data_IF_924598155726
#
_entry.id   IF_924598155726
#
_cell.length_a   1.000
_cell.length_b   1.000
_cell.length_c   1.000
_cell.angle_alpha   90.00
_cell.angle_beta   90.00
_cell.angle_gamma   90.00
#
_symmetry.space_group_name_H-M   'P 1'
#
loop_
_entity.id
_entity.type
_entity.pdbx_description
1 polymer ?
#
# COMPACT_ATOMS: atom_id res chain seq x y z
N UNK A 1 -0.69 -12.84 3.43
CA UNK A 1 -0.59 -13.23 4.51
C UNK A 1 -1.73 -12.63 5.49
N UNK A 2 -2.50 -13.46 6.50
CA UNK A 2 -3.29 -13.41 7.32
C UNK A 2 -2.85 -13.40 8.86
N UNK A 3 -3.11 -12.86 9.95
CA UNK A 3 -3.26 -12.99 11.24
C UNK A 3 -4.24 -13.08 11.85
N UNK A 4 -4.59 -13.47 12.74
CA UNK A 4 -5.64 -14.19 13.71
C UNK A 4 -5.66 -12.10 14.76
N UNK A 5 -6.68 -11.63 14.65
CA UNK A 5 -7.04 -10.55 15.71
C UNK A 5 -6.92 -10.65 16.97
N UNK A 6 -7.03 -12.05 17.36
CA UNK A 6 -7.06 -12.73 19.15
C UNK A 6 -5.16 -12.87 19.30
N UNK A 7 -5.02 -11.78 20.33
CA UNK A 7 -3.82 -12.00 20.70
C UNK A 7 -3.05 -12.94 21.45
N UNK A 8 -3.80 -14.15 21.59
CA UNK A 8 -3.54 -15.29 22.56
C UNK A 8 -3.20 -16.53 21.08
N UNK A 9 -3.87 -15.93 20.37
CA UNK A 9 -4.05 -17.24 19.47
C UNK A 9 -2.75 -16.98 18.59
N UNK A 10 -1.88 -15.68 18.40
CA UNK A 10 -0.96 -15.66 17.61
C UNK A 10 -0.60 -16.26 16.27
N UNK A 11 -1.42 -16.77 15.43
CA UNK A 11 -1.63 -17.86 14.86
C UNK A 11 -1.70 -17.09 12.94
N UNK A 12 -0.68 -17.08 12.25
CA UNK A 12 -0.07 -16.23 11.18
C UNK A 12 -0.53 -17.39 10.22
N UNK A 13 -0.75 -17.46 8.85
CA UNK A 13 -1.08 -18.30 7.95
C UNK A 13 -1.20 -17.55 6.50
N UNK A 14 -0.86 -18.30 5.29
CA UNK A 14 -1.26 -17.96 3.53
C UNK A 14 -2.54 -18.74 3.36
N UNK A 15 -2.98 -19.35 3.76
CA UNK A 15 -4.00 -19.92 3.65
C UNK A 15 -5.58 -19.48 4.22
N UNK A 16 -6.48 -19.33 2.90
CA UNK A 16 -7.48 -18.77 3.55
C UNK A 16 -8.45 -19.79 3.78
N UNK A 17 -9.17 -19.35 5.01
CA UNK A 17 -10.39 -20.87 6.16
C UNK A 17 -11.81 -20.47 5.02
N UNK A 18 -12.20 -21.58 4.19
CA UNK A 18 -13.06 -21.60 3.48
C UNK A 18 -14.97 -21.98 4.73
N UNK A 19 -14.52 -22.11 5.81
CA UNK A 19 -15.55 -22.23 6.85
C UNK A 19 -15.96 -21.00 6.91
N UNK A 20 -17.76 -21.11 6.98
CA UNK A 20 -18.66 -19.82 6.91
C UNK A 20 -19.31 -20.35 8.66
N UNK A 21 -19.22 -19.01 9.22
CA UNK A 21 -20.08 -19.03 10.13
C UNK A 21 -20.49 -18.14 10.58
N UNK A 22 -21.96 -17.89 10.80
CA UNK A 22 -22.66 -16.90 10.85
C UNK A 22 -22.89 -15.45 9.36
N UNK A 23 -22.68 -14.67 10.02
CA UNK A 23 -22.52 -12.90 9.16
C UNK A 23 -20.84 -13.07 8.82
N UNK A 24 -20.27 -13.81 9.30
CA UNK A 24 -18.65 -14.07 8.97
C UNK A 24 -17.91 -13.35 7.41
N UNK A 25 -17.36 -12.50 6.88
CA UNK A 25 -17.23 -12.80 5.90
C UNK A 25 -15.81 -14.01 5.38
N UNK A 26 -16.55 -14.89 4.03
CA UNK A 26 -15.71 -16.08 3.64
C UNK A 26 -14.15 -15.90 3.39
N UNK A 27 -13.19 -16.62 4.36
CA UNK A 27 -11.96 -16.72 4.20
C UNK A 27 -11.34 -16.48 5.54
N UNK A 28 -12.30 -15.79 6.36
CA UNK A 28 -11.97 -15.01 7.23
C UNK A 28 -11.83 -15.66 9.19
N UNK A 29 -12.58 -16.75 8.84
CA UNK A 29 -12.21 -17.70 10.19
C UNK A 29 -11.03 -17.91 10.85
N UNK A 30 -10.81 -17.87 11.83
CA UNK A 30 -9.88 -18.56 12.32
C UNK A 30 -9.58 -19.95 12.16
N UNK A 31 -8.62 -21.09 11.97
CA UNK A 31 -8.50 -22.02 11.52
C UNK A 31 -8.48 -22.97 12.90
N UNK A 32 -8.27 -22.05 14.30
CA UNK A 32 -8.21 -22.77 15.78
C UNK A 32 -9.60 -22.57 15.88
N UNK A 33 -10.23 -22.59 15.65
CA UNK A 33 -12.34 -22.72 15.64
C UNK A 33 -12.74 -24.12 16.10
N UNK A 34 -13.08 -24.20 17.13
CA UNK A 34 -14.01 -23.67 17.95
C UNK A 34 -12.80 -22.92 19.10
N UNK A 35 -11.71 -23.48 19.33
CA UNK A 35 -10.50 -22.76 20.50
C UNK A 35 -10.19 -21.30 20.27
N UNK A 36 -10.68 -21.12 18.82
CA UNK A 36 -10.71 -19.50 18.88
C UNK A 36 -11.24 -18.89 17.96
N UNK A 37 -12.06 -18.01 18.28
CA UNK A 37 -13.18 -17.15 18.00
C UNK A 37 -12.66 -15.62 17.16
N UNK A 38 -11.52 -15.85 16.96
CA UNK A 38 -10.84 -14.74 16.28
C UNK A 38 -10.77 -14.63 15.03
N UNK A 39 -10.78 -13.74 14.46
CA UNK A 39 -10.77 -13.08 12.83
C UNK A 39 -9.59 -13.05 12.00
N UNK A 40 -9.19 -13.81 10.94
CA UNK A 40 -7.86 -13.61 10.20
C UNK A 40 -8.73 -12.27 9.12
N UNK A 41 -7.20 -11.30 9.73
CA UNK A 41 -6.91 -10.05 9.43
C UNK A 41 -5.62 -10.07 8.18
N UNK A 42 -5.75 -9.44 7.01
CA UNK A 42 -4.71 -9.35 6.63
C UNK A 42 -3.72 -8.34 6.72
N UNK A 43 -1.99 -8.97 6.84
CA UNK A 43 -1.20 -8.46 7.74
C UNK A 43 -1.02 -7.22 7.49
N UNK A 44 -1.04 -6.96 5.76
CA UNK A 44 -1.06 -6.09 4.90
C UNK A 44 -1.80 -5.87 3.88
N UNK A 45 -2.99 -4.49 4.19
CA UNK A 45 -4.16 -4.20 3.16
C UNK A 45 -3.66 -3.56 1.85
N UNK A 46 -4.60 -3.97 1.18
CA UNK A 46 -4.64 -2.98 0.31
C UNK A 46 -4.27 -1.30 0.35
N UNK A 47 -5.26 -0.59 1.25
CA UNK A 47 -4.62 0.38 2.02
C UNK A 47 -3.08 0.98 1.76
N UNK A 48 -3.04 -0.03 3.13
CA UNK A 48 -1.38 -0.53 2.95
C UNK A 48 -0.25 0.13 1.49
N UNK A 49 -0.77 -1.04 1.01
CA UNK A 49 -0.40 -1.07 -0.24
C UNK A 49 -0.30 0.06 -0.68
N UNK A 50 -1.43 0.87 -1.20
CA UNK A 50 -1.69 2.36 -2.29
C UNK A 50 -1.15 3.29 -1.20
N UNK A 51 -0.66 3.29 0.03
CA UNK A 51 -0.32 4.38 0.73
C UNK A 51 1.14 4.44 0.60
N UNK A 52 1.76 2.83 0.41
CA UNK A 52 3.51 3.05 0.23
C UNK A 52 3.32 3.26 -1.29
N UNK A 53 2.71 3.04 -2.23
CA UNK A 53 3.07 3.53 -3.72
C UNK A 53 2.66 4.72 -3.53
N UNK A 54 1.64 5.37 -3.55
CA UNK A 54 1.32 6.94 -3.31
C UNK A 54 2.51 7.66 -3.01
N UNK A 55 2.93 7.02 -1.56
CA UNK A 55 4.07 7.55 -0.84
C UNK A 55 5.76 7.74 -1.86
N UNK A 56 5.65 6.53 -2.61
CA UNK A 56 6.85 6.73 -3.83
C UNK A 56 6.09 7.68 -5.03
N UNK A 57 5.38 7.54 -5.19
CA UNK A 57 4.78 8.61 -5.90
C UNK A 57 5.48 10.02 -5.60
N UNK A 58 4.99 10.22 -4.37
CA UNK A 58 5.12 11.35 -3.68
C UNK A 58 6.47 12.28 -3.96
N UNK A 59 7.86 11.44 -3.20
CA UNK A 59 9.26 10.97 -3.59
C UNK A 59 9.95 11.36 -4.87
N UNK A 60 9.07 10.87 -5.71
CA UNK A 60 10.09 10.58 -6.92
C UNK A 60 9.08 11.77 -8.14
N UNK A 61 8.05 12.72 -7.18
CA UNK A 61 7.73 13.99 -8.33
C UNK A 61 8.54 15.08 -7.51
N UNK A 62 9.10 15.22 -8.36
CA UNK A 62 10.72 16.13 -8.48
C UNK A 62 9.96 17.41 -9.17
N UNK A 63 9.15 17.61 -9.77
CA UNK A 63 8.58 18.63 -10.09
C UNK A 63 7.46 19.65 -8.84
N UNK A 64 6.88 18.53 -8.39
CA UNK A 64 5.85 19.33 -6.93
C UNK A 64 6.78 19.48 -5.91
N UNK A 65 8.10 18.33 -5.95
CA UNK A 65 8.76 19.02 -4.83
C UNK A 65 9.80 20.32 -5.58
N UNK A 66 9.97 20.47 -6.59
CA UNK A 66 10.71 21.73 -6.68
C UNK A 66 9.78 23.09 -7.06
N UNK A 67 8.65 23.22 -7.04
CA UNK A 67 7.77 23.81 -6.53
C UNK A 67 7.36 24.27 -5.17
N UNK A 68 8.21 23.94 -4.01
CA UNK A 68 7.86 23.99 -2.82
C UNK A 68 9.18 24.62 -2.39
N UNK A 69 10.36 24.91 -3.45
CA UNK A 69 11.61 25.54 -2.33
C UNK A 69 11.41 27.40 -3.09
N UNK A 70 12.58 27.63 -2.34
CA UNK A 70 13.26 29.08 -2.67
C UNK A 70 13.37 28.96 -4.06
N UNK A 71 13.69 30.16 -5.00
CA UNK A 71 14.11 30.29 -6.21
C UNK A 71 15.55 29.99 -6.34
N UNK A 72 16.21 30.15 -5.33
CA UNK A 72 17.60 30.52 -5.17
C UNK A 72 18.09 28.61 -4.98
N UNK A 73 17.64 28.27 -4.39
CA UNK A 73 17.92 26.85 -3.54
C UNK A 73 17.71 26.04 -4.65
N UNK A 74 16.16 25.96 -5.74
CA UNK A 74 15.53 25.46 -6.80
C UNK A 74 16.45 25.47 -7.84
N UNK A 75 17.33 26.32 -8.42
CA UNK A 75 17.70 26.30 -9.43
C UNK A 75 19.33 25.15 -9.38
N UNK A 76 19.58 25.56 -8.22
CA UNK A 76 20.81 24.32 -7.64
C UNK A 76 20.76 22.66 -8.08
N UNK A 77 19.43 22.60 -7.21
CA UNK A 77 18.57 21.19 -7.10
C UNK A 77 18.36 20.72 -8.51
N UNK A 78 18.07 21.84 -9.43
CA UNK A 78 17.20 21.20 -10.74
C UNK A 78 18.27 20.88 -11.69
N UNK A 79 19.87 21.66 -11.43
CA UNK A 79 21.14 21.28 -12.17
C UNK A 79 21.45 19.78 -11.84
N UNK A 80 21.71 19.53 -10.60
CA UNK A 80 22.08 18.22 -9.68
C UNK A 80 21.00 17.35 -10.04
N UNK A 81 19.61 16.86 -10.16
CA UNK A 81 18.56 16.39 -10.80
C UNK A 81 18.87 15.80 -11.89
N UNK A 82 19.56 17.07 -12.92
CA UNK A 82 19.51 16.87 -14.50
C UNK A 82 20.00 15.24 -14.70
N UNK A 83 21.11 15.13 -13.71
CA UNK A 83 21.84 14.00 -14.19
C UNK A 83 21.24 12.38 -14.16
N UNK A 84 20.18 12.36 -13.04
CA UNK A 84 19.84 11.37 -12.81
C UNK A 84 17.98 10.97 -12.86
N UNK A 85 17.68 12.33 -13.52
CA UNK A 85 16.25 12.74 -14.27
C UNK A 85 15.69 11.36 -14.65
N UNK A 86 16.40 11.13 -16.08
CA UNK A 86 15.35 9.86 -16.64
C UNK A 86 15.47 8.64 -15.03
N UNK A 87 16.14 8.30 -14.66
CA UNK A 87 15.56 7.20 -13.56
C UNK A 87 15.06 7.92 -12.72
N UNK A 88 14.37 8.54 -12.42
CA UNK A 88 13.42 9.13 -11.28
C UNK A 88 12.38 9.11 -12.20
N UNK A 89 12.22 9.58 -13.06
CA UNK A 89 11.51 9.40 -14.46
C UNK A 89 10.63 7.76 -14.38
N UNK A 90 11.47 6.92 -15.04
CA UNK A 90 11.23 6.20 -14.56
C UNK A 90 10.83 5.08 -13.61
N UNK A 91 11.32 5.43 -12.51
CA UNK A 91 11.03 5.03 -11.72
C UNK A 91 9.74 5.29 -11.07
N UNK A 92 9.52 6.85 -11.31
CA UNK A 92 7.84 7.34 -10.70
C UNK A 92 6.79 6.81 -11.80
N UNK A 93 7.35 6.58 -13.18
CA UNK A 93 6.34 5.86 -13.56
C UNK A 93 5.74 4.22 -13.66
N UNK A 94 6.97 3.52 -12.62
CA UNK A 94 6.88 2.57 -12.65
C UNK A 94 5.60 2.51 -11.26
N UNK A 95 6.37 2.95 -10.29
CA UNK A 95 5.20 3.60 -8.87
C UNK A 95 3.44 3.75 -9.41
N UNK A 96 3.58 4.63 -10.42
CA UNK A 96 2.23 4.89 -10.86
C UNK A 96 1.27 3.72 -11.73
N UNK A 97 2.33 3.12 -12.56
CA UNK A 97 1.70 1.89 -13.22
C UNK A 97 1.41 1.02 -11.91
N UNK A 98 2.04 0.49 -10.98
CA UNK A 98 1.68 -0.44 -10.16
C UNK A 98 0.42 0.62 -9.37
N UNK A 99 0.22 1.52 -8.68
CA UNK A 99 -0.58 2.21 -8.28
C UNK A 99 -1.86 2.02 -8.31
N UNK A 100 -1.96 2.43 -9.80
CA UNK A 100 -3.09 3.26 -10.51
C UNK A 100 -3.99 1.41 -11.15
N UNK A 101 -3.21 0.16 -10.35
CA UNK A 101 -3.95 -1.06 -10.33
C UNK A 101 -4.58 -1.37 -9.42
N UNK A 102 -4.23 -0.73 -7.84
CA UNK A 102 -4.59 -0.73 -7.32
C UNK A 102 -6.49 -0.75 -6.48
N UNK A 103 -6.71 -1.31 -5.44
CA UNK A 103 -7.99 -0.56 -5.89
C UNK A 103 -8.77 0.24 -5.29
N UNK A 104 -7.91 1.06 -4.60
CA UNK A 104 -8.04 2.84 -4.58
C UNK A 104 -7.73 3.92 -5.51
N UNK A 105 -7.42 2.67 -6.76
CA UNK A 105 -7.24 3.91 -8.16
C UNK A 105 -8.21 5.16 -8.53
N UNK A 106 -9.52 4.62 -8.21
CA UNK A 106 -10.57 4.67 -9.28
C UNK A 106 -11.60 5.28 -8.15
N UNK A 107 -12.69 6.24 -7.99
CA UNK A 107 -13.87 6.35 -7.22
C UNK A 107 -14.99 6.42 -7.87
N UNK A 108 -15.87 5.80 -8.35
CA UNK A 108 -17.35 6.30 -8.70
C UNK A 108 -18.03 7.33 -7.96
N UNK A 109 -17.99 8.37 -8.42
CA UNK A 109 -18.91 9.76 -7.51
C UNK A 109 -20.01 9.39 -7.43
N UNK A 110 -20.97 8.22 -8.03
CA UNK A 110 -22.66 8.05 -8.48
C UNK A 110 -22.59 8.66 -7.39
#
# INVERSE_FOLDING_TARGET
>A
IMMCDDESCKLTTRSPNFRLLGDRERGTVCPNNPNCNGTLLRKYTEADLYKQLSYFCHILDTQSSLEKMDAGVRIQVEKAMAKIRPAVESAAAMARRVRDRCAYGWVQLT
#
